data_IF_799782672246
#
_entry.id   IF_799782672246
#
_cell.length_a   1.000
_cell.length_b   1.000
_cell.length_c   1.000
_cell.angle_alpha   90.00
_cell.angle_beta   90.00
_cell.angle_gamma   90.00
#
_symmetry.space_group_name_H-M   'P 1'
#
loop_
_entity.id
_entity.type
_entity.pdbx_description
1 polymer ?
#
# COMPACT_ATOMS: atom_id res chain seq x y z
N UNK A 1 27.22 4.74 1.57
CA UNK A 1 25.84 4.78 2.47
C UNK A 1 25.65 3.63 3.11
N UNK A 2 25.79 3.36 4.08
CA UNK A 2 25.56 2.10 5.22
C UNK A 2 24.15 2.86 5.51
N UNK A 3 23.21 1.14 6.03
CA UNK A 3 22.01 1.18 6.39
C UNK A 3 21.99 0.54 7.58
N UNK A 4 21.65 0.57 8.85
CA UNK A 4 21.51 0.07 9.57
C UNK A 4 19.91 -0.70 10.35
N UNK A 5 19.74 -1.73 10.38
CA UNK A 5 18.20 -1.83 10.72
C UNK A 5 18.28 -2.15 12.39
N UNK A 6 17.50 -1.79 12.74
CA UNK A 6 17.75 -1.50 14.56
C UNK A 6 16.02 -1.82 15.03
N UNK A 7 16.02 -2.34 16.06
CA UNK A 7 14.80 -2.03 16.93
C UNK A 7 14.71 -1.15 18.27
N UNK A 8 13.69 -0.20 17.40
CA UNK A 8 13.74 1.24 18.02
C UNK A 8 12.05 1.16 18.67
N UNK A 9 11.39 1.94 19.66
CA UNK A 9 10.25 2.13 19.95
C UNK A 9 10.05 3.78 19.72
N UNK A 10 8.62 4.68 19.56
CA UNK A 10 8.66 5.44 19.85
C UNK A 10 7.55 5.40 21.12
N UNK A 11 8.23 6.34 22.21
CA UNK A 11 7.15 6.21 23.80
C UNK A 11 6.33 7.37 23.57
N UNK A 12 5.76 7.23 24.73
CA UNK A 12 4.07 8.59 24.67
C UNK A 12 4.85 9.96 24.98
N UNK A 13 5.91 10.07 24.90
CA UNK A 13 6.32 11.39 24.69
C UNK A 13 6.78 11.51 23.55
N UNK A 14 6.86 10.49 22.55
CA UNK A 14 7.49 11.09 21.13
C UNK A 14 8.96 10.64 20.89
N UNK A 15 9.48 10.11 21.78
CA UNK A 15 11.11 10.13 21.48
C UNK A 15 11.65 8.63 20.93
N UNK A 16 11.84 8.52 20.16
CA UNK A 16 12.54 7.62 20.09
C UNK A 16 13.71 7.22 20.58
N UNK A 17 13.51 5.57 20.90
CA UNK A 17 14.20 4.50 22.56
C UNK A 17 15.12 3.51 21.40
N UNK A 18 15.82 3.72 20.86
CA UNK A 18 17.19 2.30 19.99
C UNK A 18 17.46 1.66 21.31
N UNK A 19 16.73 0.24 21.39
CA UNK A 19 16.97 -0.70 22.80
C UNK A 19 18.28 -1.77 22.66
N UNK A 20 19.31 -1.24 21.70
CA UNK A 20 20.26 -1.89 21.37
C UNK A 20 21.59 -0.85 21.16
N UNK A 21 23.16 -1.39 21.42
CA UNK A 21 23.86 -0.70 21.18
C UNK A 21 24.29 -0.70 20.00
N UNK A 22 24.71 0.65 19.53
CA UNK A 22 24.92 0.56 18.19
C UNK A 22 26.48 1.15 17.69
N UNK A 23 27.14 0.14 17.22
CA UNK A 23 28.79 -0.01 17.07
C UNK A 23 29.07 0.83 15.87
N UNK A 24 28.96 2.11 15.43
CA UNK A 24 29.42 2.92 14.49
C UNK A 24 30.27 3.86 14.55
N UNK A 25 31.17 4.31 13.93
CA UNK A 25 31.92 5.61 14.01
C UNK A 25 31.21 6.57 14.90
N UNK A 26 32.03 7.48 15.42
CA UNK A 26 31.17 8.63 15.77
C UNK A 26 31.32 9.97 14.93
N UNK A 27 29.62 10.38 14.13
CA UNK A 27 29.21 11.20 13.57
C UNK A 27 27.82 11.78 13.45
N UNK A 28 27.72 12.31 12.43
CA UNK A 28 26.14 12.48 12.52
C UNK A 28 25.48 11.72 11.48
N UNK A 29 24.37 11.32 11.71
CA UNK A 29 23.19 10.00 11.16
C UNK A 29 22.37 10.65 11.21
N UNK A 30 21.54 10.15 9.97
CA UNK A 30 20.48 9.93 9.74
C UNK A 30 19.56 9.29 10.09
N UNK A 31 18.14 9.23 10.30
CA UNK A 31 17.09 8.77 10.62
C UNK A 31 16.00 8.50 9.81
N UNK A 32 15.70 7.44 9.37
CA UNK A 32 14.63 6.82 8.22
C UNK A 32 13.50 6.01 9.25
N UNK A 33 12.16 6.64 9.59
CA UNK A 33 11.16 6.03 10.37
C UNK A 33 10.48 5.46 9.31
N UNK A 34 9.76 4.21 9.12
CA UNK A 34 9.30 3.58 8.51
C UNK A 34 7.92 2.99 9.59
N UNK A 35 6.75 3.89 9.14
CA UNK A 35 5.40 3.33 10.39
C UNK A 35 4.65 2.50 9.22
N UNK A 36 4.34 1.27 9.63
CA UNK A 36 3.53 0.17 9.01
C UNK A 36 2.14 0.89 9.07
N UNK A 37 1.89 1.97 7.82
CA UNK A 37 0.04 2.16 8.04
C UNK A 37 -0.19 1.01 8.50
N UNK A 38 -1.28 0.42 9.54
CA UNK A 38 -2.17 -0.23 9.56
C UNK A 38 -2.71 -0.57 8.53
N UNK A 39 -2.56 -1.50 7.85
CA UNK A 39 -3.60 -1.52 6.50
C UNK A 39 -4.77 -1.92 7.41
N UNK A 40 -5.73 -0.57 7.26
CA UNK A 40 -7.04 -0.94 7.90
C UNK A 40 -7.47 -1.86 6.57
N UNK A 41 -7.66 -3.05 7.00
CA UNK A 41 -8.65 -4.17 6.36
C UNK A 41 -9.58 -3.62 5.47
N UNK A 42 -9.68 -2.90 4.40
CA UNK A 42 -10.44 -2.26 3.76
C UNK A 42 -11.69 -4.26 3.45
N UNK A 43 -12.61 -3.80 4.47
CA UNK A 43 -13.72 -4.59 4.39
C UNK A 43 -14.17 -3.96 2.70
N UNK A 44 -14.50 -4.98 1.72
CA UNK A 44 -14.39 -4.46 0.23
C UNK A 44 -15.43 -3.56 0.65
N UNK A 45 -15.42 -2.23 0.26
CA UNK A 45 -16.03 -1.09 0.91
C UNK A 45 -17.01 -1.15 -0.20
N UNK A 46 -18.26 -1.90 0.09
CA UNK A 46 -19.08 -1.73 -1.15
C UNK A 46 -19.13 -0.37 -2.22
N UNK A 47 -19.00 -0.39 -3.57
CA UNK A 47 -18.50 0.45 -4.53
C UNK A 47 -19.70 1.53 -4.29
N UNK A 48 -19.32 3.05 -3.91
CA UNK A 48 -20.02 3.80 -3.54
C UNK A 48 -21.02 3.99 -5.00
N UNK A 49 -22.19 3.83 -4.67
CA UNK A 49 -23.00 4.11 -6.00
C UNK A 49 -22.42 6.07 -6.30
N UNK A 50 -21.78 5.68 -7.83
CA UNK A 50 -21.40 6.42 -8.46
C UNK A 50 -22.71 7.63 -9.11
N UNK A 51 -22.67 8.46 -9.05
CA UNK A 51 -23.73 9.66 -10.12
C UNK A 51 -23.17 9.48 -11.47
N UNK A 52 -24.38 9.14 -12.26
CA UNK A 52 -24.34 8.51 -13.77
C UNK A 52 -24.95 10.31 -14.40
N UNK A 53 -24.20 10.44 -15.48
CA UNK A 53 -25.13 11.19 -16.15
C UNK A 53 -25.88 10.66 -17.92
N UNK A 54 -25.51 9.51 -17.39
CA UNK A 54 -25.83 8.90 -18.58
C UNK A 54 -26.80 7.21 -18.44
N UNK A 55 -27.64 7.29 -18.88
CA UNK A 55 -28.45 6.33 -17.99
C UNK A 55 -27.86 4.67 -18.88
N UNK A 56 -27.27 4.47 -19.76
CA UNK A 56 -26.28 3.50 -21.02
C UNK A 56 -25.54 3.04 -20.09
N UNK A 57 -24.59 4.44 -18.95
CA UNK A 57 -23.08 3.50 -18.52
C UNK A 57 -23.71 3.37 -16.97
N UNK A 58 -24.62 3.82 -16.33
CA UNK A 58 -25.48 3.48 -14.65
C UNK A 58 -25.99 1.84 -15.52
N UNK A 59 -26.64 1.50 -16.10
CA UNK A 59 -27.54 0.19 -16.33
C UNK A 59 -26.29 -0.73 -16.82
N UNK A 60 -25.31 -0.61 -17.13
CA UNK A 60 -24.00 -1.23 -17.45
C UNK A 60 -23.02 -1.23 -16.68
N UNK A 61 -22.75 -0.74 -15.51
CA UNK A 61 -22.19 -0.98 -14.19
C UNK A 61 -22.81 -1.43 -13.16
N UNK A 62 -24.22 -1.04 -12.87
CA UNK A 62 -24.80 -1.91 -11.86
C UNK A 62 -25.30 -3.71 -12.41
N UNK A 63 -25.20 -3.38 -13.79
CA UNK A 63 -25.22 -5.19 -14.16
C UNK A 63 -24.14 -5.86 -14.31
N UNK A 64 -22.82 -5.12 -14.56
CA UNK A 64 -21.78 -5.48 -14.34
C UNK A 64 -21.85 -6.94 -13.53
N UNK A 65 -20.81 -8.22 -14.02
CA UNK A 65 -21.16 -9.58 -13.60
C UNK A 65 -19.37 -9.59 -12.17
N UNK A 66 -19.96 -9.73 -10.82
CA UNK A 66 -18.97 -9.58 -9.35
C UNK A 66 -17.44 -9.91 -10.06
N UNK A 67 -16.82 -8.72 -9.69
CA UNK A 67 -15.09 -9.43 -9.83
C UNK A 67 -15.28 -10.87 -9.20
N UNK A 68 -14.09 -12.25 -9.90
CA UNK A 68 -14.08 -13.26 -9.08
C UNK A 68 -13.26 -12.89 -8.05
N UNK A 69 -13.77 -13.93 -6.89
CA UNK A 69 -12.72 -13.55 -5.47
C UNK A 69 -11.22 -14.06 -5.52
N UNK A 70 -10.73 -14.77 -6.73
CA UNK A 70 -9.50 -14.81 -7.06
C UNK A 70 -8.90 -13.91 -8.13
N UNK A 71 -9.50 -12.81 -8.42
CA UNK A 71 -8.86 -11.45 -9.13
C UNK A 71 -7.60 -10.52 -8.49
N UNK A 72 -6.12 -10.99 -8.83
CA UNK A 72 -5.24 -10.07 -8.62
C UNK A 72 -5.41 -8.88 -9.51
N UNK A 73 -5.53 -7.80 -9.31
CA UNK A 73 -5.59 -6.45 -9.77
C UNK A 73 -4.12 -6.38 -10.75
N UNK A 74 -2.86 -6.82 -9.63
CA UNK A 74 -1.76 -6.17 -10.33
C UNK A 74 -1.63 -6.83 -11.15
N UNK A 75 -1.56 -8.77 -10.81
CA UNK A 75 -1.70 -9.81 -12.00
C UNK A 75 -2.00 -9.20 -13.31
N UNK A 76 -3.28 -9.14 -13.47
CA UNK A 76 -3.99 -8.81 -14.76
C UNK A 76 -3.55 -7.03 -15.77
N UNK A 77 -2.87 -6.43 -14.42
CA UNK A 77 -1.95 -5.07 -14.97
C UNK A 77 -0.77 -5.31 -15.84
N UNK A 78 0.06 -6.54 -15.27
CA UNK A 78 1.39 -7.25 -16.08
C UNK A 78 1.08 -7.72 -17.21
N UNK A 79 -0.22 -8.96 -16.94
CA UNK A 79 -0.36 -9.65 -18.15
C UNK A 79 -0.94 -8.82 -18.86
N UNK A 80 -1.78 -7.43 -19.07
CA UNK A 80 -2.24 -6.27 -19.86
C UNK A 80 -0.62 -5.81 -20.71
N UNK A 81 0.09 -5.15 -20.00
CA UNK A 81 1.34 -4.69 -20.43
C UNK A 81 2.29 -5.69 -20.78
N UNK A 82 2.07 -7.07 -20.34
CA UNK A 82 3.21 -7.59 -21.45
C UNK A 82 2.77 -8.57 -22.62
N UNK A 83 1.20 -8.28 -22.74
CA UNK A 83 0.39 -8.62 -24.07
C UNK A 83 0.67 -7.39 -25.22
N UNK A 84 0.47 -6.00 -24.42
CA UNK A 84 0.22 -5.21 -24.87
C UNK A 84 1.91 -4.71 -25.43
N UNK A 85 3.29 -4.57 -25.10
CA UNK A 85 4.39 -3.89 -24.86
C UNK A 85 5.26 -5.76 -25.32
N UNK A 86 4.82 -6.70 -25.62
CA UNK A 86 5.68 -7.95 -25.91
C UNK A 86 6.98 -7.96 -24.50
N UNK A 87 6.39 -7.91 -23.59
CA UNK A 87 7.51 -8.30 -22.48
C UNK A 87 7.81 -9.72 -22.14
#
# INVERSE_FOLDING_TARGET
MQAYKLNAKIDKSGQLIIQEPLNIAPGNVEVIILQPTATTTNTPKQPKKREYKVQALKDLLENAPPTPPDFDPEQAKWEYLKEKHNL
#
